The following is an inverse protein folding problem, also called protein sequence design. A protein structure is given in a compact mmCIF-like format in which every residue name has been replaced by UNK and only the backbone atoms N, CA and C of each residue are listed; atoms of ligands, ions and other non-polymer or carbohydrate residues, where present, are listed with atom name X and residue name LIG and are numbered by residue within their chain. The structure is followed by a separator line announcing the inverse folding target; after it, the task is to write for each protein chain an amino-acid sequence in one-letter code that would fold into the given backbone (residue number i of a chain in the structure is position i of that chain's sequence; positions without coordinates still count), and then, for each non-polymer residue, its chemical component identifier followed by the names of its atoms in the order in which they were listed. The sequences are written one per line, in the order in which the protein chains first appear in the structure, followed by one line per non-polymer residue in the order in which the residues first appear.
data_IF_414443329678
#
_entry.id   IF_414443329678
#
_cell.length_a   1.000
_cell.length_b   1.000
_cell.length_c   1.000
_cell.angle_alpha   90.00
_cell.angle_beta   90.00
_cell.angle_gamma   90.00
#
_symmetry.space_group_name_H-M   'P 1'
#
loop_
_entity.id
_entity.type
_entity.pdbx_description
1 polymer ?
#
# COMPACT_ATOMS: atom_id res chain seq x y z
N UNK A 1 34.94 0.81 3.42
CA UNK A 1 33.19 0.47 3.12
C UNK A 1 32.42 1.62 3.17
N UNK A 2 31.54 2.83 2.38
CA UNK A 2 30.56 3.37 2.82
C UNK A 2 29.24 2.32 2.98
N UNK A 3 28.95 2.57 4.40
CA UNK A 3 27.66 1.83 5.05
C UNK A 3 26.43 2.75 4.54
N UNK A 4 26.22 2.22 3.32
CA UNK A 4 24.85 2.79 3.03
C UNK A 4 23.62 2.70 4.08
N UNK A 5 23.58 4.26 4.51
CA UNK A 5 21.75 4.33 5.32
C UNK A 5 20.78 3.09 4.82
N UNK A 6 20.43 2.55 5.94
CA UNK A 6 19.52 1.40 5.96
C UNK A 6 18.08 2.02 5.22
N UNK A 7 17.73 1.31 4.35
CA UNK A 7 16.31 1.47 3.46
C UNK A 7 15.27 1.74 4.49
N UNK A 8 14.54 2.34 4.42
CA UNK A 8 13.03 2.95 5.68
C UNK A 8 11.84 2.69 4.53
N UNK A 9 10.87 2.28 5.41
CA UNK A 9 9.34 1.89 4.81
C UNK A 9 8.37 2.47 6.12
N UNK A 10 7.30 3.27 5.66
CA UNK A 10 6.08 4.05 6.19
C UNK A 10 4.87 2.84 5.65
N UNK A 11 4.54 1.73 6.27
CA UNK A 11 3.44 1.01 5.51
C UNK A 11 2.38 1.28 5.66
N UNK A 12 1.36 1.74 5.09
CA UNK A 12 -0.44 1.84 5.44
C UNK A 12 -0.82 0.31 5.76
N UNK A 13 -1.17 0.66 7.23
CA UNK A 13 -1.82 -0.51 8.17
C UNK A 13 -3.12 -0.65 8.02
N UNK A 14 -3.78 0.26 7.37
CA UNK A 14 -5.25 0.33 7.66
C UNK A 14 -6.05 -1.48 7.15
N UNK A 15 -5.18 -1.83 6.54
CA UNK A 15 -5.98 -2.91 5.33
C UNK A 15 -5.60 -4.23 6.20
N UNK A 16 -4.82 -4.16 7.72
CA UNK A 16 -5.89 -5.53 8.52
C UNK A 16 -6.83 -5.50 8.93
N UNK A 17 -7.71 -4.51 9.15
CA UNK A 17 -9.20 -4.57 9.61
C UNK A 17 -9.95 -4.30 8.38
N UNK A 18 -9.59 -4.23 7.17
CA UNK A 18 -10.52 -4.77 5.82
C UNK A 18 -11.43 -5.51 5.79
N UNK A 19 -12.85 -5.06 5.98
CA UNK A 19 -13.82 -6.04 6.28
C UNK A 19 -13.49 -7.49 5.32
N UNK A 20 -13.16 -7.07 3.67
CA UNK A 20 -13.28 -8.38 3.13
C UNK A 20 -11.80 -9.13 2.95
N UNK A 21 -10.95 -8.12 2.59
CA UNK A 21 -9.45 -8.19 2.21
C UNK A 21 -8.47 -8.15 3.58
N UNK A 22 -8.89 -7.93 4.95
CA UNK A 22 -8.11 -8.00 6.06
C UNK A 22 -7.64 -9.68 6.59
N UNK A 23 -8.55 -10.03 6.57
CA UNK A 23 -8.42 -11.81 7.03
C UNK A 23 -8.08 -12.33 5.32
N UNK A 24 -8.41 -11.72 4.85
CA UNK A 24 -7.76 -12.95 3.03
C UNK A 24 -6.87 -12.60 2.60
N UNK A 25 -6.58 -13.35 1.03
CA UNK A 25 -5.10 -12.73 0.81
C UNK A 25 -4.86 -11.19 0.62
N UNK A 26 -4.86 -10.70 0.28
CA UNK A 26 -4.76 -8.61 0.31
C UNK A 26 -4.00 -8.84 1.79
N UNK A 27 -4.59 -9.03 3.17
CA UNK A 27 -4.28 -8.72 4.22
C UNK A 27 -2.81 -9.74 4.48
N UNK A 28 -3.12 -11.24 4.33
CA UNK A 28 -1.77 -12.10 4.66
C UNK A 28 -0.66 -11.90 4.04
N UNK A 29 -0.92 -11.40 2.30
CA UNK A 29 0.16 -10.88 1.49
C UNK A 29 1.31 -9.44 2.19
N UNK A 30 0.24 -8.43 2.60
CA UNK A 30 1.04 -7.37 3.29
C UNK A 30 1.64 -7.76 4.41
N UNK A 31 1.18 -8.98 5.60
CA UNK A 31 1.85 -9.15 6.58
C UNK A 31 3.32 -9.89 5.98
N UNK A 32 2.87 -10.58 5.45
CA UNK A 32 4.20 -11.18 5.09
C UNK A 32 4.55 -10.54 4.32
N UNK A 33 4.97 -9.57 3.30
CA UNK A 33 5.39 -8.52 2.58
C UNK A 33 6.33 -8.01 3.82
N UNK A 34 5.56 -7.42 4.96
CA UNK A 34 6.63 -6.68 6.18
C UNK A 34 7.39 -7.78 6.48
N UNK A 35 7.02 -8.33 7.07
CA UNK A 35 7.66 -9.72 7.34
C UNK A 35 9.04 -9.56 7.02
N UNK A 36 8.89 -9.68 5.23
CA UNK A 36 10.09 -9.92 4.31
C UNK A 36 10.92 -8.55 4.36
N UNK A 37 10.18 -7.53 4.17
CA UNK A 37 11.01 -6.56 4.42
C UNK A 37 11.97 -6.30 5.78
N UNK A 38 11.27 -6.47 6.86
CA UNK A 38 11.87 -6.86 8.40
C UNK A 38 12.89 -7.24 8.26
N UNK A 39 12.78 -8.34 7.76
CA UNK A 39 13.79 -9.49 7.50
C UNK A 39 15.02 -9.40 6.94
N UNK A 40 14.62 -8.11 5.70
CA UNK A 40 15.78 -7.85 4.77
C UNK A 40 16.38 -6.30 5.66
N UNK A 41 16.43 -6.54 6.51
CA UNK A 41 16.76 -5.43 7.44
C UNK A 41 16.33 -3.89 7.20
N UNK A 42 14.78 -3.97 6.48
CA UNK A 42 14.31 -2.45 5.91
C UNK A 42 13.73 -2.09 7.17
N UNK A 43 14.49 -0.99 7.68
CA UNK A 43 13.25 0.21 9.33
C UNK A 43 11.95 0.53 8.41
N UNK A 44 11.36 -0.75 8.89
CA UNK A 44 9.66 -0.76 8.85
C UNK A 44 8.96 -0.24 9.60
N UNK A 45 8.32 1.12 9.46
CA UNK A 45 7.44 1.17 10.12
C UNK A 45 5.74 1.26 9.85
N UNK A 46 4.93 0.77 10.70
CA UNK A 46 3.66 0.33 9.89
C UNK A 46 2.52 1.57 10.84
N UNK A 47 1.80 2.34 9.71
CA UNK A 47 1.46 3.42 10.19
C UNK A 47 -0.36 2.62 10.06
N UNK A 48 -1.33 3.37 11.52
CA UNK A 48 -2.60 2.98 11.73
C UNK A 48 -3.56 3.72 11.97
N UNK A 49 -4.66 3.75 11.45
CA UNK A 49 -5.60 4.50 12.00
C UNK A 49 -6.49 4.03 13.35
N UNK A 50 -5.78 3.15 14.10
CA UNK A 50 -6.81 2.68 15.07
C UNK A 50 -5.85 2.20 16.42
N UNK A 51 -5.96 2.14 17.39
CA UNK A 51 -5.15 1.71 18.47
C UNK A 51 -5.18 -0.19 18.07
N UNK A 52 -6.88 -0.57 17.97
CA UNK A 52 -7.04 -2.05 17.52
C UNK A 52 -5.95 -2.72 16.17
N UNK A 53 -5.95 -1.97 15.68
CA UNK A 53 -4.87 -1.99 14.00
C UNK A 53 -3.52 -2.14 14.56
N UNK A 54 -3.19 -1.33 15.36
CA UNK A 54 -1.53 -1.41 16.15
C UNK A 54 -1.40 -2.83 16.64
N UNK A 55 -2.61 -3.11 17.68
CA UNK A 55 -2.53 -4.12 18.45
C UNK A 55 -2.23 -5.43 17.43
N UNK A 56 -3.32 -5.59 16.42
CA UNK A 56 -3.38 -6.52 15.35
C UNK A 56 -1.86 -7.11 14.73
N UNK A 57 -1.31 -5.50 14.09
CA UNK A 57 -0.12 -5.52 13.51
C UNK A 57 1.25 -6.04 14.77
N UNK A 58 1.04 -5.77 15.83
CA UNK A 58 1.99 -6.38 16.98
C UNK A 58 2.19 -7.68 17.10
N UNK A 59 0.70 -8.48 17.39
CA UNK A 59 0.35 -9.54 17.01
C UNK A 59 0.64 -10.38 16.06
N UNK A 60 0.62 -9.72 14.90
CA UNK A 60 0.85 -10.71 13.78
C UNK A 60 2.51 -10.80 13.16
N UNK A 61 3.19 -9.64 13.70
CA UNK A 61 4.97 -9.49 13.48
C UNK A 61 5.08 -9.11 15.05
N UNK A 62 5.34 -9.49 15.73
CA UNK A 62 6.25 -9.00 17.17
C UNK A 62 7.25 -8.30 16.85
N UNK A 63 7.48 -7.11 17.90
CA UNK A 63 8.55 -6.60 17.34
C UNK A 63 8.52 -5.00 16.41
N UNK A 64 7.36 -5.05 15.77
CA UNK A 64 6.97 -4.52 14.46
C UNK A 64 7.14 -3.15 15.27
N UNK A 65 7.32 -1.88 14.67
CA UNK A 65 6.64 -0.43 14.96
C UNK A 65 5.92 -0.50 14.56
N UNK A 66 4.61 -0.56 15.15
CA UNK A 66 3.31 0.31 14.64
C UNK A 66 2.78 1.56 15.71
N UNK A 67 2.61 2.63 14.95
CA UNK A 67 2.28 3.81 14.96
C UNK A 67 0.85 4.48 14.43
N UNK A 68 0.78 5.41 15.30
CA UNK A 68 -0.53 5.68 14.80
C UNK A 68 -0.34 7.30 13.83
N UNK A 69 -1.58 6.22 12.71
CA UNK A 69 -1.34 8.03 11.48
C UNK A 69 -1.27 8.79 11.76
N UNK A 70 -0.71 9.82 12.33
CA UNK A 70 -0.52 11.33 12.59
C UNK A 70 0.56 12.21 12.01
N UNK A 71 0.33 13.37 11.63
CA UNK A 71 1.33 14.15 10.61
C UNK A 71 2.58 14.25 11.30
N UNK A 72 2.50 14.45 12.51
CA UNK A 72 3.92 14.68 13.32
C UNK A 72 4.85 13.17 13.00
N UNK A 73 3.94 11.81 13.51
CA UNK A 73 4.71 11.02 13.00
C UNK A 73 5.46 10.32 11.72
N UNK A 74 4.87 11.28 10.47
CA UNK A 74 5.35 11.43 9.34
C UNK A 74 6.11 12.24 8.86
N UNK A 75 5.71 13.23 9.29
CA UNK A 75 7.31 14.10 9.54
C UNK A 75 8.50 14.10 10.20
N UNK A 76 8.30 13.30 11.73
CA UNK A 76 9.38 12.41 12.20
C UNK A 76 10.02 11.56 11.41
N UNK A 77 9.23 10.73 11.13
CA UNK A 77 9.87 9.56 9.80
C UNK A 77 10.57 10.26 8.35
N UNK A 78 10.00 10.92 8.18
CA UNK A 78 10.29 11.60 6.54
C UNK A 78 12.13 12.29 6.82
N UNK A 79 12.57 12.08 8.13
CA UNK A 79 13.85 12.57 7.68
C UNK A 79 14.45 11.50 7.47
N UNK A 80 14.43 10.00 7.21
CA UNK A 80 15.03 8.58 7.25
C UNK A 80 14.63 8.80 5.70
N UNK A 81 14.08 9.93 5.00
CA UNK A 81 13.74 9.52 3.24
C UNK A 81 13.08 7.77 3.12
N UNK A 82 11.90 7.71 4.09
CA UNK A 82 11.51 6.60 3.48
C UNK A 82 10.76 6.58 2.06
N UNK A 83 10.16 5.38 1.71
CA UNK A 83 9.14 5.01 0.80
C UNK A 83 7.93 4.79 1.70
N UNK A 84 7.00 5.34 1.09
CA UNK A 84 5.73 4.44 1.52
C UNK A 84 4.75 3.92 0.71
N UNK A 85 4.43 2.67 1.66
CA UNK A 85 3.75 1.39 0.75
C UNK A 85 2.70 1.31 1.14
N UNK A 86 1.29 1.62 -0.48
CA UNK A 86 0.82 1.87 -0.15
C UNK A 86 -0.02 0.55 -0.45
N UNK A 87 -0.76 0.16 0.49
CA UNK A 87 -1.24 -1.55 0.57
C UNK A 87 -2.52 -1.27 0.04
N UNK A 88 -3.44 -0.07 -0.20
CA UNK A 88 -5.11 0.26 -0.55
C UNK A 88 -5.71 0.36 -1.57
N UNK A 89 -4.76 0.45 -3.05
CA UNK A 89 -4.56 0.98 -3.65
C UNK A 89 -6.04 0.26 -4.45
N UNK A 90 -5.67 -1.26 -4.19
CA UNK A 90 -6.50 -2.34 -5.15
C UNK A 90 -7.92 -2.60 -3.93
N UNK A 91 -7.62 -2.42 -3.01
CA UNK A 91 -9.17 -2.65 -1.99
C UNK A 91 -10.53 -1.96 -2.74
N UNK A 92 -11.40 -2.60 -2.45
CA UNK A 92 -13.08 -2.46 -2.72
C UNK A 92 -13.92 -2.14 -1.39
N UNK A 93 -14.45 -0.98 -0.73
CA UNK A 93 -14.37 0.32 -1.62
C UNK A 93 -12.77 0.88 -1.55
N UNK A 94 -12.04 1.59 -2.40
CA UNK A 94 -11.56 2.13 -2.49
C UNK A 94 -11.51 3.58 -1.76
N UNK A 95 -10.50 3.69 -0.86
CA UNK A 95 -10.80 5.42 -0.06
C UNK A 95 -10.26 6.25 -1.11
N UNK A 96 -10.66 7.32 -0.47
CA UNK A 96 -10.59 8.92 -1.48
C UNK A 96 -9.15 9.30 -1.11
N UNK A 97 -8.82 8.88 -0.30
CA UNK A 97 -6.87 9.42 0.27
C UNK A 97 -6.45 8.13 0.22
N UNK A 98 -6.13 7.16 -0.96
CA UNK A 98 -5.44 5.86 -1.00
C UNK A 98 -3.92 6.32 -0.50
N UNK A 99 -3.33 7.41 -1.27
CA UNK A 99 -2.31 8.19 -0.59
C UNK A 99 -2.53 9.55 0.17
N UNK A 100 -2.29 9.25 1.66
CA UNK A 100 -2.65 10.39 2.31
C UNK A 100 -1.63 11.65 2.13
N UNK A 101 -2.76 12.71 2.10
CA UNK A 101 -2.10 14.08 1.77
C UNK A 101 -0.34 14.72 2.37
N UNK A 102 -0.70 14.16 3.71
CA UNK A 102 0.94 14.57 4.25
C UNK A 102 2.15 13.65 3.54
N UNK A 103 1.89 12.77 2.86
CA UNK A 103 2.84 11.82 2.10
C UNK A 103 3.29 12.59 1.18
N UNK A 104 2.22 13.22 0.03
CA UNK A 104 2.45 13.89 -1.40
C UNK A 104 2.92 15.81 -0.53
N UNK A 105 2.24 16.16 0.01
CA UNK A 105 2.96 16.94 0.88
C UNK A 105 4.48 17.32 1.24
N UNK A 106 4.94 15.95 1.79
CA UNK A 106 6.58 15.70 2.33
C UNK A 106 7.25 15.24 1.37
N UNK A 107 6.73 14.92 0.02
CA UNK A 107 7.59 14.43 -1.13
C UNK A 107 7.63 12.67 -1.08
N UNK A 108 7.48 12.21 0.17
CA UNK A 108 7.59 11.03 0.32
C UNK A 108 7.46 10.12 -0.77
N UNK A 109 7.87 9.18 -1.10
CA UNK A 109 8.04 8.49 -2.69
C UNK A 109 6.89 7.33 -2.53
N UNK A 110 5.87 6.84 -3.22
CA UNK A 110 5.14 6.02 -3.14
C UNK A 110 5.56 5.04 -3.67
N UNK A 111 5.43 4.05 -3.12
CA UNK A 111 5.62 2.53 -4.10
C UNK A 111 4.24 1.50 -3.61
N UNK A 112 3.16 1.09 -4.21
CA UNK A 112 2.01 0.77 -4.25
C UNK A 112 2.09 -1.31 -4.70
N UNK A 113 1.22 -1.72 -3.90
CA UNK A 113 1.15 -3.42 -3.68
C UNK A 113 -0.42 -3.34 -5.28
N UNK A 114 0.70 -3.77 -6.17
CA UNK A 114 -0.76 -4.56 -6.93
C UNK A 114 -1.58 -5.80 -6.69
N UNK A 115 -2.53 -6.45 -6.68
CA UNK A 115 -2.82 -7.54 -6.48
C UNK A 115 -3.26 -8.21 -7.35
N UNK A 116 -4.35 -7.67 -8.14
CA UNK A 116 -4.47 -7.58 -9.39
C UNK A 116 -5.52 -6.78 -9.94
N UNK A 117 -5.65 -6.88 -11.34
CA UNK A 117 -6.69 -5.68 -12.04
C UNK A 117 -7.81 -6.61 -12.58
N UNK A 118 -8.83 -7.60 -12.57
CA UNK A 118 -9.50 -8.58 -12.51
C UNK A 118 -10.98 -7.74 -13.30
N UNK A 119 -11.16 -6.79 -12.17
CA UNK A 119 -12.36 -5.39 -12.86
C UNK A 119 -11.96 -4.61 -14.03
N UNK A 120 -10.88 -4.51 -13.61
CA UNK A 120 -10.73 -3.46 -15.27
C UNK A 120 -10.71 -4.99 -16.88
N UNK A 121 -9.81 -5.62 -16.40
CA UNK A 121 -10.13 -6.75 -17.34
C UNK A 121 -11.33 -7.42 -17.99
N UNK A 122 -12.29 -7.18 -17.23
CA UNK A 122 -13.76 -7.65 -17.17
C UNK A 122 -14.34 -7.05 -16.79
N UNK A 123 -14.78 -5.72 -17.38
CA UNK A 123 -15.78 -4.64 -16.77
C UNK A 123 -16.82 -5.20 -16.94
N UNK A 124 -17.44 -6.02 -18.20
CA UNK A 124 -18.80 -6.22 -18.24
C UNK A 124 -19.18 -6.57 -16.71
N UNK A 125 -18.63 -8.02 -16.63
CA UNK A 125 -18.42 -8.91 -15.31
C UNK A 125 -18.50 -8.10 -13.82
N UNK A 126 -17.73 -7.23 -13.67
CA UNK A 126 -17.31 -6.52 -12.34
C UNK A 126 -17.85 -5.12 -11.95
N UNK A 127 -17.75 -3.87 -13.00
CA UNK A 127 -18.33 -2.47 -13.52
C UNK A 127 -19.64 -2.60 -13.87
N UNK A 128 -20.56 -3.55 -13.40
CA UNK A 128 -22.20 -3.29 -13.59
C UNK A 128 -22.69 -2.38 -13.13
N UNK A 129 -22.19 -1.67 -12.08
CA UNK A 129 -22.68 0.11 -11.67
C UNK A 129 -22.07 1.05 -11.28
N UNK A 130 -22.81 2.07 -11.65
CA UNK A 130 -22.00 3.19 -11.68
C UNK A 130 -20.72 3.38 -10.80
N UNK A 131 -21.98 2.87 -9.13
CA UNK A 131 -20.03 2.85 -8.45
C UNK A 131 -18.93 2.25 -8.46
N UNK A 132 -19.12 1.13 -9.00
CA UNK A 132 -17.80 0.17 -9.35
C UNK A 132 -17.08 0.72 -10.45
N UNK A 133 -17.97 1.49 -11.06
CA UNK A 133 -17.13 2.01 -12.13
C UNK A 133 -16.51 3.48 -11.98
N UNK A 134 -17.38 4.33 -10.82
CA UNK A 134 -16.77 5.51 -10.17
C UNK A 134 -15.44 5.27 -9.39
N UNK A 135 -15.20 3.84 -8.59
CA UNK A 135 -14.16 3.40 -7.71
C UNK A 135 -12.89 3.44 -8.62
N UNK A 136 -13.64 2.18 -9.96
CA UNK A 136 -11.92 2.10 -11.32
C UNK A 136 -11.12 3.46 -11.47
N UNK A 137 -12.29 4.21 -11.77
CA UNK A 137 -12.02 5.44 -12.14
C UNK A 137 -10.50 6.15 -10.70
N UNK A 138 -10.80 6.29 -9.76
CA UNK A 138 -10.60 7.17 -8.51
C UNK A 138 -9.18 5.86 -8.50
N UNK A 139 -9.49 4.98 -8.94
CA UNK A 139 -8.00 3.84 -8.56
C UNK A 139 -6.54 4.32 -9.69
N UNK A 140 -7.14 4.61 -11.01
CA UNK A 140 -6.66 5.57 -12.09
C UNK A 140 -6.04 6.66 -12.17
N UNK A 141 -7.16 7.05 -11.52
CA UNK A 141 -6.16 8.94 -10.70
C UNK A 141 -5.20 8.39 -9.93
N UNK A 142 -5.35 7.32 -8.30
CA UNK A 142 -4.81 7.29 -7.84
C UNK A 142 -3.28 6.86 -8.23
N UNK A 143 -2.88 6.05 -9.49
CA UNK A 143 -2.17 5.77 -9.72
C UNK A 143 -0.54 6.90 -10.03
N UNK A 144 -1.15 7.90 -10.54
CA UNK A 144 -0.17 9.21 -11.16
C UNK A 144 0.40 9.65 -9.69
N UNK A 145 -0.25 9.08 -8.88
CA UNK A 145 0.82 9.61 -7.42
C UNK A 145 1.54 8.72 -6.41
N UNK A 146 1.85 7.61 -7.37
CA UNK A 146 2.63 5.89 -7.21
C UNK A 146 3.64 6.39 -8.34
N UNK A 147 5.06 6.22 -7.39
CA UNK A 147 6.50 6.02 -7.90
C UNK A 147 6.71 5.09 -8.72
N UNK A 148 6.29 3.49 -7.74
CA UNK A 148 6.60 2.55 -8.27
C UNK A 148 5.20 1.50 -8.05
N UNK A 149 5.72 0.67 -8.25
CA UNK A 149 4.47 -0.59 -8.67
C UNK A 149 5.27 -1.83 -8.58
N UNK A 150 4.67 -2.79 -7.22
CA UNK A 150 5.08 -3.76 -7.05
C UNK A 150 3.67 -4.70 -7.67
N UNK A 151 3.96 -5.84 -8.48
CA UNK A 151 3.13 -6.97 -8.61
C UNK A 151 2.96 -8.11 -7.89
N UNK A 152 2.53 -9.20 -7.25
CA UNK A 152 2.20 -10.39 -6.70
C UNK A 152 2.92 -11.28 -7.84
N UNK A 153 2.60 -10.91 -8.78
CA UNK A 153 3.03 -12.16 -9.83
C UNK A 153 3.64 -11.48 -11.05
N UNK A 154 4.43 -12.08 -12.16
CA UNK A 154 4.49 -11.41 -13.57
C UNK A 154 3.25 -11.24 -13.99
N UNK A 155 2.28 -12.17 -14.38
CA UNK A 155 1.26 -11.74 -14.64
C UNK A 155 0.81 -10.98 -14.18
N UNK A 156 0.59 -10.47 -13.45
CA UNK A 156 -0.17 -9.38 -12.52
C UNK A 156 0.40 -8.11 -13.23
N UNK A 157 1.84 -8.57 -13.17
CA UNK A 157 3.01 -7.02 -13.53
C UNK A 157 1.90 -6.67 -15.18
N UNK A 158 2.78 -7.95 -16.02
CA UNK A 158 2.02 -7.39 -16.99
C UNK A 158 0.86 -6.86 -17.27
N UNK A 159 -0.23 -7.59 -17.03
CA UNK A 159 -1.66 -6.98 -17.32
C UNK A 159 -1.68 -5.66 -16.50
N UNK A 160 -1.46 -5.51 -15.20
CA UNK A 160 -1.35 -3.76 -14.60
C UNK A 160 -1.09 -2.84 -15.57
N UNK A 161 0.27 -3.10 -16.25
CA UNK A 161 0.82 -2.15 -17.23
C UNK A 161 -0.03 -2.05 -18.22
N UNK A 162 -0.65 -2.76 -18.72
CA UNK A 162 -1.83 -2.37 -19.88
C UNK A 162 -3.43 -1.52 -18.96
N UNK A 163 -3.72 -2.28 -18.47
CA UNK A 163 -4.97 -1.71 -17.55
C UNK A 163 -4.91 -0.72 -16.55
N UNK A 164 -4.00 -0.67 -16.41
CA UNK A 164 -3.84 1.23 -15.37
C UNK A 164 -3.10 1.48 -16.29
N UNK A 165 -2.40 1.50 -17.28
CA UNK A 165 -1.55 2.26 -18.12
C UNK A 165 0.45 2.71 -17.16
N UNK A 166 0.45 2.02 -16.37
CA UNK A 166 2.05 2.08 -15.45
C UNK A 166 2.48 1.75 -16.27
N UNK A 167 4.20 2.21 -16.34
CA UNK A 167 5.19 1.65 -16.38
C UNK A 167 5.71 0.57 -16.02
N UNK A 168 6.83 -0.30 -16.91
CA UNK A 168 7.28 -1.81 -16.46
C UNK A 168 8.66 -1.65 -15.97
N UNK A 169 8.86 -0.32 -15.43
CA UNK A 169 10.16 -0.46 -15.12
C UNK A 169 10.17 -0.62 -13.61
#
# INVERSE_FOLDING_TARGET
MSSRAPLSALVDGRVIDHPTAGARGVGRYTIGFVRAMSAAGVVTTVLCSTREQRRRWQEAIPGISAKQFTRDVVVAASRDNPWFICTQLMLHPIPLDVVPRVITELDIKVAAIVYDVIPQRFPERYLTNDHARLQTRLRTVNCRSIDRFCANSTFTADTSAVELGVDRS
#
